data_IF_105657833044
#
_entry.id   IF_105657833044
#
_cell.length_a   1.000
_cell.length_b   1.000
_cell.length_c   1.000
_cell.angle_alpha   90.00
_cell.angle_beta   90.00
_cell.angle_gamma   90.00
#
_symmetry.space_group_name_H-M   'P 1'
#
loop_
_entity.id
_entity.type
_entity.pdbx_description
1 polymer ?
#
# COMPACT_ATOMS: atom_id res chain seq x y z
N UNK A 1 -26.27 8.07 -8.55
CA UNK A 1 -25.28 6.89 -9.40
C UNK A 1 -26.24 5.81 -9.77
N UNK A 2 -26.29 5.02 -11.14
CA UNK A 2 -27.23 4.24 -11.28
C UNK A 2 -26.26 3.07 -11.30
N UNK A 3 -27.07 1.69 -11.25
CA UNK A 3 -26.55 0.54 -10.70
C UNK A 3 -25.34 -0.17 -11.81
N UNK A 4 -25.69 0.14 -12.89
CA UNK A 4 -25.05 0.19 -13.71
C UNK A 4 -23.04 0.71 -14.29
N UNK A 5 -23.64 1.86 -13.60
CA UNK A 5 -22.38 3.05 -13.34
C UNK A 5 -21.87 2.24 -12.12
N UNK A 6 -22.01 1.97 -11.11
CA UNK A 6 -22.00 1.05 -9.36
C UNK A 6 -20.91 -0.19 -10.10
N UNK A 7 -21.52 -1.01 -11.07
CA UNK A 7 -21.11 -2.29 -11.56
C UNK A 7 -19.54 -2.03 -12.35
N UNK A 8 -19.78 -1.09 -13.05
CA UNK A 8 -18.66 -0.83 -13.71
C UNK A 8 -17.52 0.49 -13.04
N UNK A 9 -17.70 0.99 -12.21
CA UNK A 9 -16.85 1.33 -11.06
C UNK A 9 -16.08 0.46 -10.35
N UNK A 10 -16.84 -0.19 -9.87
CA UNK A 10 -15.97 -1.49 -8.84
C UNK A 10 -15.31 -2.18 -9.82
N UNK A 11 -15.61 -2.95 -11.20
CA UNK A 11 -15.08 -3.89 -12.32
C UNK A 11 -13.49 -2.77 -12.23
N UNK A 12 -13.48 -1.48 -12.52
CA UNK A 12 -12.75 -0.67 -12.65
C UNK A 12 -11.89 -0.51 -11.95
N UNK A 13 -12.06 -0.13 -10.81
CA UNK A 13 -11.44 0.19 -9.21
C UNK A 13 -10.44 -1.61 -9.00
N UNK A 14 -11.68 -2.57 -8.87
CA UNK A 14 -10.63 -4.35 -8.76
C UNK A 14 -9.84 -4.04 -9.70
N UNK A 15 -9.92 -3.74 -10.60
CA UNK A 15 -9.06 -4.09 -11.75
C UNK A 15 -7.47 -2.92 -11.63
N UNK A 16 -7.80 -1.90 -11.17
CA UNK A 16 -6.57 -0.81 -10.68
C UNK A 16 -5.89 -1.04 -9.31
N UNK A 17 -6.79 -2.14 -8.68
CA UNK A 17 -6.60 -2.47 -7.19
C UNK A 17 -5.55 -3.59 -7.70
N UNK A 18 -5.93 -4.75 -8.64
CA UNK A 18 -5.16 -6.08 -8.82
C UNK A 18 -3.89 -5.60 -9.29
N UNK A 19 -3.88 -4.94 -10.59
CA UNK A 19 -2.58 -4.07 -11.06
C UNK A 19 -1.50 -2.99 -10.26
N UNK A 20 -2.06 -2.66 -9.20
CA UNK A 20 -1.54 -2.09 -7.94
C UNK A 20 -0.70 -2.92 -7.41
N UNK A 21 -1.41 -3.94 -6.91
CA UNK A 21 -1.09 -5.38 -5.98
C UNK A 21 0.16 -5.51 -6.60
N UNK A 22 0.16 -6.46 -7.63
CA UNK A 22 1.14 -6.89 -8.90
C UNK A 22 2.54 -5.78 -8.85
N UNK A 23 2.47 -4.78 -9.06
CA UNK A 23 3.51 -3.41 -9.73
C UNK A 23 4.23 -3.41 -8.26
N UNK A 24 3.17 -3.06 -6.88
CA UNK A 24 3.68 -2.83 -5.53
C UNK A 24 4.70 -4.18 -5.04
N UNK A 25 3.98 -5.38 -5.06
CA UNK A 25 4.80 -6.37 -5.01
C UNK A 25 5.49 -6.59 -5.32
N UNK A 26 6.17 -5.87 -7.10
CA UNK A 26 7.21 -6.74 -7.08
C UNK A 26 8.64 -5.78 -7.11
N UNK A 27 7.59 -4.18 -6.55
CA UNK A 27 8.62 -3.09 -6.52
C UNK A 27 9.41 -3.70 -5.18
N UNK A 28 8.19 -3.88 -3.86
CA UNK A 28 8.43 -4.68 -2.55
C UNK A 28 9.86 -5.64 -2.74
N UNK A 29 9.33 -6.84 -3.36
CA UNK A 29 10.35 -7.99 -3.27
C UNK A 29 11.76 -7.34 -4.03
N UNK A 30 11.40 -6.90 -5.23
CA UNK A 30 12.97 -6.13 -5.67
C UNK A 30 13.59 -5.65 -5.07
N UNK A 31 13.31 -4.45 -4.41
CA UNK A 31 13.99 -3.42 -3.95
C UNK A 31 14.79 -4.31 -2.33
N UNK A 32 13.98 -4.83 -1.71
CA UNK A 32 14.08 -5.32 -0.79
C UNK A 32 15.51 -6.81 -0.81
N UNK A 33 14.91 -7.69 -1.92
CA UNK A 33 16.07 -8.68 -2.51
C UNK A 33 17.58 -7.71 -3.21
N UNK A 34 17.54 -6.97 -3.85
CA UNK A 34 18.25 -6.68 -4.40
C UNK A 34 19.51 -5.88 -3.29
N UNK A 35 19.01 -5.33 -2.46
CA UNK A 35 19.47 -4.45 -1.18
C UNK A 35 20.00 -5.92 -0.43
N UNK A 36 19.32 -6.61 -0.34
CA UNK A 36 20.06 -7.65 0.59
C UNK A 36 21.23 -8.25 -0.23
N UNK A 37 20.98 -8.43 -1.60
CA UNK A 37 21.85 -9.06 -2.06
C UNK A 37 23.19 -8.16 -2.50
N UNK A 38 22.94 -7.09 -2.65
CA UNK A 38 23.96 -6.60 -2.44
C UNK A 38 24.74 -6.27 -1.31
N UNK A 39 24.24 -6.19 -0.15
CA UNK A 39 24.86 -6.26 0.95
C UNK A 39 25.70 -7.17 1.01
N UNK A 40 25.34 -8.47 1.12
CA UNK A 40 26.06 -9.95 0.95
C UNK A 40 27.10 -10.15 -0.13
N UNK A 41 27.16 -9.12 -1.13
CA UNK A 41 28.37 -9.42 -2.31
C UNK A 41 29.15 -7.80 -2.06
N UNK A 42 28.85 -7.42 -1.01
CA UNK A 42 29.69 -6.05 -0.83
C UNK A 42 30.47 -7.00 0.34
N UNK A 43 30.13 -7.30 1.22
CA UNK A 43 30.25 -7.97 2.59
C UNK A 43 31.81 -9.28 2.17
N UNK A 44 31.18 -9.72 1.05
CA UNK A 44 32.13 -11.11 0.51
C UNK A 44 33.28 -10.57 0.34
N UNK A 45 33.08 -9.41 -0.70
CA UNK A 45 34.31 -8.71 -1.65
C UNK A 45 34.93 -7.75 -0.99
N UNK A 46 34.22 -6.72 -0.25
CA UNK A 46 35.11 -6.07 0.89
C UNK A 46 36.48 -6.12 1.49
N UNK A 47 37.45 -5.68 1.22
CA UNK A 47 38.93 -5.79 1.61
C UNK A 47 39.65 -6.92 0.95
N UNK A 48 39.39 -7.31 -0.15
CA UNK A 48 39.73 -9.14 -0.58
C UNK A 48 40.44 -8.12 -2.25
N UNK A 49 41.28 -8.71 -2.77
CA UNK A 49 41.61 -8.49 -3.71
C UNK A 49 40.93 -9.68 -5.28
N UNK A 50 40.03 -9.64 -5.38
CA UNK A 50 39.47 -10.59 -6.49
C UNK A 50 39.54 -9.73 -7.78
N UNK A 51 39.77 -10.80 -8.14
CA UNK A 51 39.94 -9.94 -10.25
C UNK A 51 39.58 -10.93 -10.72
N UNK A 52 38.56 -10.95 -11.85
CA UNK A 52 37.89 -11.66 -13.05
C UNK A 52 38.01 -11.23 -14.16
N UNK A 53 38.79 -11.65 -14.30
CA UNK A 53 38.87 -11.42 -16.43
C UNK A 53 39.51 -9.67 -16.22
N UNK A 54 40.56 -9.91 -15.62
CA UNK A 54 41.36 -8.65 -15.14
C UNK A 54 40.96 -7.44 -14.84
N UNK A 55 39.61 -7.27 -14.13
CA UNK A 55 38.70 -6.27 -13.43
C UNK A 55 38.57 -6.47 -11.88
N UNK A 56 39.15 -5.47 -11.32
CA UNK A 56 39.11 -5.90 -9.57
C UNK A 56 37.80 -6.03 -9.04
N UNK A 57 36.96 -6.35 -8.39
CA UNK A 57 35.76 -6.17 -8.03
C UNK A 57 35.88 -5.32 -7.27
N UNK A 58 36.69 -5.38 -6.21
CA UNK A 58 36.97 -4.44 -4.90
C UNK A 58 36.50 -2.48 -5.56
N UNK A 59 36.85 -2.21 -6.67
CA UNK A 59 36.65 -1.03 -7.14
C UNK A 59 35.05 -0.50 -7.01
N UNK A 60 34.22 -1.99 -7.54
CA UNK A 60 32.91 -1.70 -7.56
C UNK A 60 31.94 -1.50 -6.38
N UNK A 61 32.73 -2.30 -5.40
CA UNK A 61 31.90 -2.21 -3.64
C UNK A 61 31.33 -0.91 -3.81
N UNK A 62 32.28 0.05 -3.37
CA UNK A 62 31.38 1.55 -3.13
C UNK A 62 29.55 1.47 -4.10
N UNK A 63 30.28 1.21 -5.57
CA UNK A 63 28.79 1.50 -6.29
C UNK A 63 27.57 0.37 -5.73
N UNK A 64 27.57 -0.77 -5.59
CA UNK A 64 27.19 -1.79 -5.70
C UNK A 64 26.34 -1.20 -3.48
N UNK A 65 27.19 -1.08 -3.03
CA UNK A 65 26.85 -0.80 -1.79
C UNK A 65 25.82 1.08 -1.65
N UNK A 66 26.04 1.48 -2.57
CA UNK A 66 25.29 2.90 -2.77
C UNK A 66 23.85 2.46 -3.62
N UNK A 67 23.96 1.45 -4.26
CA UNK A 67 22.38 0.75 -5.02
C UNK A 67 21.83 0.43 -3.88
N UNK A 68 22.40 -0.70 -3.00
CA UNK A 68 21.80 -1.18 -2.21
C UNK A 68 21.15 -0.54 -0.89
N UNK A 69 21.51 0.76 -0.56
CA UNK A 69 21.47 1.79 -0.06
C UNK A 69 20.41 2.62 -0.42
N UNK A 70 20.36 3.27 -1.14
CA UNK A 70 19.15 3.50 -2.32
C UNK A 70 17.75 2.59 -2.69
N UNK A 71 17.86 1.60 -2.77
CA UNK A 71 16.72 0.54 -2.70
C UNK A 71 16.42 0.33 -1.39
N UNK A 72 17.07 0.14 -0.55
CA UNK A 72 16.56 0.12 0.59
C UNK A 72 15.77 1.37 1.67
N UNK A 73 16.17 2.32 1.45
CA UNK A 73 15.40 3.90 1.48
C UNK A 73 14.28 3.44 0.67
N UNK A 74 14.86 3.68 -0.36
CA UNK A 74 13.03 3.65 -1.76
C UNK A 74 12.05 2.63 -1.21
N UNK A 75 12.57 1.21 -0.36
CA UNK A 75 11.92 0.43 -0.02
C UNK A 75 10.76 0.91 1.23
N UNK A 76 11.94 1.27 2.36
CA UNK A 76 10.99 2.39 3.67
C UNK A 76 10.44 3.45 3.19
N UNK A 77 10.76 4.09 2.69
CA UNK A 77 10.48 5.60 2.30
C UNK A 77 9.06 5.97 1.04
N UNK A 78 9.30 4.34 0.24
CA UNK A 78 8.54 4.40 -0.70
C UNK A 78 7.09 3.87 -0.13
N UNK A 79 6.94 2.78 0.85
CA UNK A 79 6.01 2.31 1.48
C UNK A 79 5.29 1.00 0.62
N UNK A 80 6.25 0.66 0.03
CA UNK A 80 5.85 -0.48 -1.55
C UNK A 80 4.73 -1.32 -0.80
N UNK A 81 5.25 -1.97 0.74
CA UNK A 81 4.41 -3.10 1.43
C UNK A 81 2.98 -2.79 1.78
N UNK A 82 3.52 -1.50 2.00
CA UNK A 82 1.64 -1.11 2.61
C UNK A 82 0.76 -0.85 1.44
N UNK A 83 1.71 0.34 0.42
CA UNK A 83 0.67 -0.08 -1.21
C UNK A 83 -0.05 -1.20 -1.73
N UNK A 84 1.30 -1.99 -1.36
CA UNK A 84 0.45 -3.49 -1.65
C UNK A 84 -0.39 -4.37 -1.17
N UNK A 85 -0.18 -4.24 0.16
CA UNK A 85 -1.68 -4.27 1.14
C UNK A 85 -2.52 -4.25 0.94
N UNK A 86 -2.65 -2.72 0.86
CA UNK A 86 -3.90 -1.50 0.96
C UNK A 86 -4.85 -1.84 -0.40
N UNK A 87 -3.70 -2.06 -2.07
CA UNK A 87 -4.33 -2.44 -2.59
C UNK A 87 -4.88 -4.31 -2.91
N UNK A 88 -4.39 -5.11 -2.35
CA UNK A 88 -4.74 -6.07 -2.19
C UNK A 88 -6.40 -6.66 -1.46
N UNK A 89 -5.90 -6.04 0.07
CA UNK A 89 -7.39 -5.51 0.76
C UNK A 89 -8.30 -4.91 0.08
N UNK A 90 -8.20 -4.09 -0.82
CA UNK A 90 -9.57 -3.56 -1.63
C UNK A 90 -10.07 -4.39 -2.28
N UNK A 91 -8.80 -5.00 -3.01
CA UNK A 91 -9.66 -6.00 -4.03
C UNK A 91 -10.32 -7.00 -3.43
N UNK A 92 -10.16 -7.84 -2.64
CA UNK A 92 -10.24 -8.52 -1.77
C UNK A 92 -12.22 -8.18 -1.29
N UNK A 93 -12.61 -6.66 -0.74
CA UNK A 93 -13.57 -6.16 -0.52
C UNK A 93 -14.34 -5.73 -1.63
N UNK A 94 -13.71 -5.25 -3.09
CA UNK A 94 -14.79 -4.89 -4.18
C UNK A 94 -15.05 -6.48 -5.07
N UNK A 95 -14.32 -8.01 -4.57
CA UNK A 95 -15.01 -8.94 -4.86
C UNK A 95 -16.12 -9.22 -4.20
N UNK A 96 -16.05 -8.92 -3.00
CA UNK A 96 -17.14 -9.41 -1.70
C UNK A 96 -18.56 -8.53 -2.45
N UNK A 97 -17.82 -7.09 -2.82
CA UNK A 97 -19.17 -6.22 -3.03
C UNK A 97 -19.75 -6.74 -3.79
N UNK A 98 -19.37 -7.25 -5.33
CA UNK A 98 -19.44 -7.55 -6.40
C UNK A 98 -20.66 -9.19 -6.39
N UNK A 99 -19.69 -9.73 -5.22
CA UNK A 99 -20.66 -11.34 -4.81
C UNK A 99 -22.10 -10.67 -4.45
N UNK A 100 -22.23 -9.95 -3.13
CA UNK A 100 -23.28 -9.00 -2.70
C UNK A 100 -23.83 -9.14 -3.75
N UNK A 101 -23.82 -8.13 -4.34
CA UNK A 101 -24.69 -7.42 -5.70
C UNK A 101 -25.18 -8.39 -5.89
N UNK A 102 -24.51 -9.64 -6.90
CA UNK A 102 -24.97 -10.77 -7.63
C UNK A 102 -25.47 -11.73 -6.83
N UNK A 103 -25.66 -11.64 -5.88
CA UNK A 103 -26.50 -12.73 -4.56
C UNK A 103 -27.92 -12.05 -4.71
N UNK A 104 -28.08 -10.55 -5.33
CA UNK A 104 -29.30 -9.92 -5.10
C UNK A 104 -29.83 -8.97 -4.21
N UNK A 105 -28.59 -8.39 -3.94
CA UNK A 105 -28.66 -7.37 -3.06
C UNK A 105 -28.47 -6.07 -3.74
N UNK A 106 -29.29 -5.09 -3.33
CA UNK A 106 -29.58 -4.08 -4.00
C UNK A 106 -28.73 -3.22 -4.28
N UNK A 107 -28.26 -2.59 -5.50
CA UNK A 107 -26.80 -2.10 -5.82
C UNK A 107 -26.64 -0.36 -4.87
N UNK A 108 -28.33 -0.12 -5.15
CA UNK A 108 -28.02 1.70 -4.68
C UNK A 108 -27.75 1.34 -2.84
N UNK A 109 -27.78 0.35 -2.15
CA UNK A 109 -27.52 0.25 -0.77
C UNK A 109 -26.37 0.07 -0.91
N UNK A 110 -25.25 -0.21 -1.70
CA UNK A 110 -23.67 -0.93 -1.74
C UNK A 110 -23.27 0.12 -1.99
N UNK A 111 -23.68 2.18 -2.58
CA UNK A 111 -22.97 2.79 -2.98
C UNK A 111 -22.65 3.08 -1.13
N UNK A 112 -23.05 3.40 -0.49
CA UNK A 112 -22.21 3.69 0.81
C UNK A 112 -20.89 2.87 1.21
N UNK A 113 -21.21 1.46 0.95
CA UNK A 113 -20.05 0.36 1.08
C UNK A 113 -19.07 0.40 0.18
N UNK A 114 -19.26 0.78 -1.07
CA UNK A 114 -18.16 1.23 -2.03
C UNK A 114 -17.42 2.03 -1.86
N UNK A 115 -18.04 3.59 -1.11
CA UNK A 115 -17.33 4.83 -1.00
C UNK A 115 -16.21 4.53 0.33
N UNK A 116 -16.84 3.92 0.90
CA UNK A 116 -16.05 3.46 2.47
C UNK A 116 -14.48 2.67 2.01
N UNK A 117 -14.76 1.51 1.12
CA UNK A 117 -13.89 0.81 0.61
C UNK A 117 -12.48 1.90 0.06
N UNK A 118 -13.13 2.72 -1.27
CA UNK A 118 -12.69 3.74 -1.71
C UNK A 118 -11.48 5.18 -0.76
N UNK A 119 -12.45 5.01 0.49
CA UNK A 119 -11.87 5.78 1.86
C UNK A 119 -10.46 5.60 2.37
N UNK A 120 -11.01 3.60 3.04
CA UNK A 120 -10.19 3.16 3.29
C UNK A 120 -9.16 2.81 2.82
N UNK A 121 -8.94 2.79 1.21
CA UNK A 121 -7.73 2.38 0.44
C UNK A 121 -7.28 3.49 0.58
N UNK A 122 -7.56 4.80 0.04
CA UNK A 122 -6.89 5.79 0.30
C UNK A 122 -6.15 6.41 1.05
N UNK A 123 -6.99 6.44 2.86
CA UNK A 123 -5.81 6.30 4.30
C UNK A 123 -4.78 5.09 4.25
N UNK A 124 -5.04 3.98 3.94
CA UNK A 124 -4.04 3.12 4.06
C UNK A 124 -2.75 3.41 3.01
N UNK A 125 -3.15 3.94 2.28
CA UNK A 125 -1.73 4.46 1.10
C UNK A 125 -1.20 5.69 2.04
N UNK A 126 -1.96 6.45 2.22
CA UNK A 126 -1.85 7.95 2.86
C UNK A 126 -0.81 7.94 4.07
N UNK A 127 -1.28 6.81 4.88
CA UNK A 127 -0.33 6.56 6.25
C UNK A 127 -0.77 7.74 7.19
N UNK A 128 -1.97 8.09 7.20
CA UNK A 128 -2.78 8.87 8.31
C UNK A 128 -1.94 9.98 8.84
N UNK A 129 -1.04 10.73 8.03
CA UNK A 129 -1.35 12.28 8.18
C UNK A 129 -2.45 12.76 8.05
N UNK A 130 -3.37 12.30 7.62
CA UNK A 130 -4.93 12.88 7.49
C UNK A 130 -5.72 11.59 8.59
N UNK A 131 -5.44 11.63 10.19
CA UNK A 131 -6.21 10.88 11.33
C UNK A 131 -7.84 11.43 10.59
N UNK A 132 -8.55 10.44 10.00
CA UNK A 132 -9.85 10.29 10.20
C UNK A 132 -10.59 10.14 11.58
N UNK A 133 -11.13 10.91 12.10
CA UNK A 133 -10.98 11.15 13.57
C UNK A 133 -11.95 9.70 13.76
N UNK A 134 -12.67 9.00 13.65
CA UNK A 134 -12.62 7.63 13.82
C UNK A 134 -12.41 5.89 12.51
N UNK A 135 -11.20 4.89 13.06
CA UNK A 135 -11.14 4.09 12.44
C UNK A 135 -12.74 3.19 12.14
N UNK A 136 -13.67 3.48 10.77
CA UNK A 136 -14.82 2.71 11.11
C UNK A 136 -14.40 0.90 11.30
N UNK A 137 -15.34 0.83 12.28
CA UNK A 137 -15.86 -0.19 13.32
C UNK A 137 -16.62 -0.46 12.12
N UNK A 138 -17.18 -2.27 11.38
CA UNK A 138 -18.19 -2.23 10.57
C UNK A 138 -19.06 -3.14 11.49
N UNK A 139 -19.91 -2.26 12.46
CA UNK A 139 -21.57 -2.76 13.30
C UNK A 139 -21.84 -1.67 13.96
N UNK A 140 -21.36 -0.19 14.21
CA UNK A 140 -21.34 0.28 15.09
C UNK A 140 -22.62 1.51 14.64
N UNK A 141 -23.69 1.34 13.68
CA UNK A 141 -24.96 2.37 13.52
C UNK A 141 -25.64 3.21 15.38
N UNK A 142 -24.60 3.58 15.92
CA UNK A 142 -25.71 4.73 16.92
C UNK A 142 -25.26 6.04 17.10
N UNK A 143 -25.83 6.68 16.48
CA UNK A 143 -26.31 8.47 16.73
C UNK A 143 -25.62 8.75 17.95
N UNK A 144 -24.82 9.14 17.94
CA UNK A 144 -24.41 10.58 19.41
C UNK A 144 -23.85 11.97 18.52
N UNK A 145 -24.68 12.57 19.40
CA UNK A 145 -24.75 14.07 19.12
C UNK A 145 -23.60 14.83 19.04
N UNK A 146 -22.46 15.50 18.69
CA UNK A 146 -22.05 16.81 18.89
C UNK A 146 -21.99 17.45 19.98
N UNK A 147 -21.47 17.49 20.54
CA UNK A 147 -20.67 18.66 21.43
C UNK A 147 -19.96 19.32 21.39
N UNK A 148 -19.84 20.70 20.97
CA UNK A 148 -17.94 21.09 20.77
C UNK A 148 -17.22 21.61 22.48
N UNK A 149 -16.50 21.10 22.48
CA UNK A 149 -15.62 21.19 23.78
C UNK A 149 -15.07 22.54 23.44
N UNK A 150 -15.52 23.33 23.85
CA UNK A 150 -15.12 24.65 24.07
C UNK A 150 -13.68 24.67 24.84
N UNK A 151 -12.72 25.80 24.00
CA UNK A 151 -11.36 25.95 24.76
C UNK A 151 -11.46 26.68 26.20
N UNK A 152 -10.83 26.17 26.95
CA UNK A 152 -10.76 26.83 28.29
C UNK A 152 -9.29 26.43 29.12
N UNK A 153 -8.19 27.67 28.40
CA UNK A 153 -7.10 27.26 28.87
C UNK A 153 -6.48 27.46 30.99
N UNK A 154 -5.53 27.53 31.47
CA UNK A 154 -5.23 28.14 32.35
C UNK A 154 -4.87 27.23 33.51
N UNK A 155 -3.86 26.77 34.16
CA UNK A 155 -2.51 27.25 34.66
C UNK A 155 -1.01 26.96 34.31
#
# INVERSE_FOLDING_TARGET
MTNEQLASEITKRRKQADRGCRAWSTAFHLAFGISTISGVVVAAIAGKNISVCGINLSDYVPLIALLGSILSAAGVFGGFERKWKANRITRNELDILSLKIAAGENPSDKVQEYIDIVRTHDAAILNDSFKLEKPFQPGEAKRETLVPQTAQGVR
#
